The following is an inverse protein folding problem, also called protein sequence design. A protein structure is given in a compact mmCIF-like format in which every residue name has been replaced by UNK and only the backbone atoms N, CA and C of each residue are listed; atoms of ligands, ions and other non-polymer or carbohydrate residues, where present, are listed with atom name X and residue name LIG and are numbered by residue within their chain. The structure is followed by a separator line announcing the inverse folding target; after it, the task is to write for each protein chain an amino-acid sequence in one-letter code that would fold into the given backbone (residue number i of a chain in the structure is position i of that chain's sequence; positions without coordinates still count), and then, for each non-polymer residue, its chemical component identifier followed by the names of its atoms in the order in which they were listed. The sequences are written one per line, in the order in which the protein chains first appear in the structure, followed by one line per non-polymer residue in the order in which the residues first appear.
data_IF_946834305599
#
_entry.id   IF_946834305599
#
_cell.length_a   1.000
_cell.length_b   1.000
_cell.length_c   1.000
_cell.angle_alpha   90.00
_cell.angle_beta   90.00
_cell.angle_gamma   90.00
#
_symmetry.space_group_name_H-M   'P 1'
#
loop_
_entity.id
_entity.type
_entity.pdbx_description
1 polymer ?
#
# COMPACT_ATOMS: atom_id res chain seq x y z
N UNK A 1 -2.66 18.95 5.34
CA UNK A 1 -3.08 18.72 3.78
C UNK A 1 -2.13 20.28 3.77
N UNK A 2 -0.51 20.31 3.54
CA UNK A 2 -0.18 21.39 2.77
C UNK A 2 0.29 21.11 1.23
N UNK A 3 -0.68 21.07 0.24
CA UNK A 3 -0.53 20.58 -0.80
C UNK A 3 0.27 21.54 -1.57
N UNK A 4 1.60 20.99 -2.45
CA UNK A 4 2.85 21.18 -2.89
C UNK A 4 2.02 22.11 -4.49
N UNK A 5 2.32 23.54 -4.20
CA UNK A 5 1.88 24.23 -5.21
C UNK A 5 2.97 23.99 -6.67
N UNK A 6 3.72 23.26 -7.07
CA UNK A 6 4.29 22.41 -8.03
C UNK A 6 3.91 21.48 -8.90
N UNK A 7 3.43 22.14 -10.40
CA UNK A 7 3.03 21.60 -11.70
C UNK A 7 1.47 21.04 -11.73
N UNK A 8 0.93 21.81 -12.08
CA UNK A 8 -0.37 21.84 -13.26
C UNK A 8 0.43 21.06 -14.35
N UNK A 9 -0.63 20.25 -15.52
CA UNK A 9 -1.48 19.52 -15.14
C UNK A 9 -1.88 17.97 -16.07
N UNK A 10 -1.72 16.81 -15.35
CA UNK A 10 -2.34 15.44 -15.88
C UNK A 10 -3.13 15.35 -15.21
N UNK A 11 -4.35 15.55 -15.66
CA UNK A 11 -5.71 14.80 -15.27
C UNK A 11 -6.52 14.18 -16.50
N UNK A 12 -6.46 13.15 -16.23
CA UNK A 12 -7.58 12.14 -17.04
C UNK A 12 -8.85 12.03 -16.51
N UNK A 13 -9.13 13.17 -15.42
CA UNK A 13 -10.60 12.82 -15.66
C UNK A 13 -11.52 13.58 -16.48
N UNK A 14 -12.74 12.29 -16.82
CA UNK A 14 -13.86 12.35 -17.88
C UNK A 14 -13.07 11.85 -18.87
N UNK A 15 -11.69 11.70 -19.43
CA UNK A 15 -11.35 11.10 -20.66
C UNK A 15 -11.75 9.96 -20.68
N UNK A 16 -12.03 9.06 -21.61
CA UNK A 16 -12.16 7.32 -21.88
C UNK A 16 -10.99 7.30 -22.24
N UNK A 17 -9.88 6.42 -21.38
CA UNK A 17 -9.36 5.50 -21.55
C UNK A 17 -9.31 4.36 -21.78
N UNK A 18 -8.57 3.59 -22.82
CA UNK A 18 -8.75 2.47 -23.40
C UNK A 18 -8.54 1.20 -22.42
N UNK A 19 -7.97 1.54 -21.07
CA UNK A 19 -8.33 0.59 -20.38
C UNK A 19 -8.28 1.00 -18.99
N UNK A 20 -9.32 0.34 -18.00
CA UNK A 20 -9.07 0.35 -16.31
C UNK A 20 -8.03 0.26 -15.23
N UNK A 21 -8.05 1.24 -14.70
CA UNK A 21 -6.77 1.40 -14.14
C UNK A 21 -7.19 0.85 -12.28
N UNK A 22 -6.76 -0.02 -11.89
CA UNK A 22 -7.12 -0.40 -10.64
C UNK A 22 -5.84 -0.74 -9.63
N UNK A 23 -5.77 -0.09 -8.64
CA UNK A 23 -5.13 -0.58 -7.81
C UNK A 23 -5.26 -1.86 -6.99
N UNK A 24 -4.39 -2.88 -6.99
CA UNK A 24 -4.42 -4.14 -5.89
C UNK A 24 -3.79 -3.65 -5.33
N UNK A 25 -3.48 -2.89 -4.27
CA UNK A 25 -3.03 -2.44 -2.86
C UNK A 25 -1.33 -2.92 -2.45
N UNK A 26 -1.30 -3.18 -1.42
CA UNK A 26 0.02 -2.89 -0.70
C UNK A 26 0.04 -2.02 0.44
N UNK A 27 -0.13 -1.28 -0.47
CA UNK A 27 -0.60 0.60 0.75
C UNK A 27 -1.15 1.48 -0.12
N UNK A 28 -1.97 2.05 0.36
CA UNK A 28 -2.54 3.24 0.01
C UNK A 28 -1.78 3.91 -1.27
N UNK A 29 -0.53 3.87 -1.91
CA UNK A 29 0.19 4.68 -2.91
C UNK A 29 -0.70 4.95 -4.37
N UNK A 30 -0.94 3.15 -4.71
CA UNK A 30 -1.28 3.19 -6.06
C UNK A 30 -2.43 4.16 -6.16
N UNK A 31 -3.50 3.88 -5.32
CA UNK A 31 -5.26 4.32 -5.41
C UNK A 31 -4.96 5.97 -5.55
N UNK A 32 -3.88 6.39 -4.08
CA UNK A 32 -3.87 7.77 -4.02
C UNK A 32 -3.30 8.49 -5.72
N UNK A 33 -2.36 8.10 -5.99
CA UNK A 33 -1.66 8.20 -7.49
C UNK A 33 -2.76 8.58 -8.23
N UNK A 34 -3.54 6.74 -8.52
CA UNK A 34 -4.55 6.70 -9.67
C UNK A 34 -5.65 8.05 -9.54
N UNK A 35 -5.87 8.44 -8.39
CA UNK A 35 -6.74 9.53 -8.03
C UNK A 35 -6.39 10.90 -8.37
N UNK A 36 -5.48 10.99 -7.73
CA UNK A 36 -4.97 12.67 -8.31
C UNK A 36 -4.67 12.96 -9.66
N UNK A 37 -4.50 11.70 -10.59
CA UNK A 37 -4.18 12.03 -11.74
C UNK A 37 -5.59 11.84 -12.80
N UNK A 38 -6.52 11.43 -12.03
CA UNK A 38 -8.14 11.44 -12.78
C UNK A 38 -8.49 9.80 -13.77
N UNK A 39 -7.27 9.16 -13.28
CA UNK A 39 -7.11 7.51 -14.05
C UNK A 39 -8.25 6.48 -12.88
N UNK A 40 -8.69 6.87 -12.21
CA UNK A 40 -9.26 5.84 -10.78
C UNK A 40 -10.52 6.61 -11.07
N UNK A 41 -11.56 5.51 -11.91
CA UNK A 41 -12.59 5.96 -11.59
C UNK A 41 -13.86 5.35 -10.82
N UNK A 42 -13.43 4.39 -9.95
CA UNK A 42 -14.04 3.95 -8.73
C UNK A 42 -13.11 3.63 -7.92
N UNK A 43 -13.78 2.87 -6.38
CA UNK A 43 -12.95 2.35 -5.39
C UNK A 43 -13.28 0.95 -5.49
N UNK A 44 -12.14 -0.13 -5.15
CA UNK A 44 -12.12 -1.39 -4.80
C UNK A 44 -11.80 -1.71 -3.33
N UNK A 45 -11.55 -2.85 -2.86
CA UNK A 45 -11.41 -3.32 -2.04
C UNK A 45 -9.82 -3.17 -1.84
N UNK A 46 -8.90 -3.07 -2.32
CA UNK A 46 -7.68 -3.27 -2.03
C UNK A 46 -6.81 -1.83 -1.83
N UNK A 47 -7.92 -0.66 -2.44
CA UNK A 47 -7.24 0.74 -2.60
C UNK A 47 -6.69 1.43 -1.57
N UNK A 48 -6.99 1.07 -0.30
CA UNK A 48 -6.48 1.28 0.86
C UNK A 48 -6.44 0.17 1.91
N UNK A 49 -6.68 -0.86 2.08
CA UNK A 49 -6.31 -1.48 2.50
C UNK A 49 -4.50 -2.40 2.30
N UNK A 50 -3.67 -2.46 3.24
CA UNK A 50 -2.66 -3.23 3.33
C UNK A 50 -3.33 -4.64 3.34
N UNK A 51 -2.52 -5.11 1.90
CA UNK A 51 -2.64 -6.59 1.24
C UNK A 51 -1.47 -6.97 1.23
N UNK A 52 -1.32 -8.21 1.16
CA UNK A 52 -0.17 -9.41 0.81
C UNK A 52 -0.35 -9.75 -0.33
N UNK A 53 0.45 -10.07 -1.25
CA UNK A 53 0.15 -10.55 -2.74
C UNK A 53 -0.32 -12.06 -2.82
N UNK A 54 0.10 -12.75 -2.09
CA UNK A 54 -0.67 -13.83 -2.00
C UNK A 54 -1.89 -14.60 -0.82
N UNK A 55 -2.23 -13.30 -0.22
CA UNK A 55 -3.78 -12.35 -0.16
C UNK A 55 -4.76 -12.27 -1.18
N UNK A 56 -4.02 -11.24 -2.24
CA UNK A 56 -4.64 -10.98 -3.37
C UNK A 56 -5.11 -12.23 -4.36
N UNK A 57 -4.14 -12.99 -4.53
CA UNK A 57 -4.23 -14.56 -4.90
C UNK A 57 -5.34 -15.54 -4.35
N UNK A 58 -5.47 -15.44 -3.16
CA UNK A 58 -6.73 -16.05 -2.33
C UNK A 58 -7.69 -15.59 -2.80
N UNK A 59 -7.96 -14.51 -2.23
CA UNK A 59 -9.04 -13.13 -2.47
C UNK A 59 -9.85 -13.29 -4.67
N UNK A 60 -8.91 -13.69 -5.26
CA UNK A 60 -8.54 -13.95 -6.60
C UNK A 60 -9.26 -15.20 -6.70
N UNK A 61 -9.03 -16.14 -6.23
CA UNK A 61 -9.67 -17.35 -6.52
C UNK A 61 -10.55 -17.86 -5.82
N UNK A 62 -11.06 -17.25 -4.25
CA UNK A 62 -11.69 -17.71 -3.49
C UNK A 62 -13.16 -16.85 -2.83
N UNK A 63 -12.79 -15.18 -3.44
CA UNK A 63 -13.87 -14.48 -3.19
C UNK A 63 -12.84 -13.98 -1.35
N UNK A 64 -13.67 -12.92 -1.30
CA UNK A 64 -13.39 -11.93 -0.20
C UNK A 64 -14.17 -12.26 1.50
N UNK A 65 -14.61 -13.45 1.29
CA UNK A 65 -15.13 -14.53 2.95
C UNK A 65 -14.16 -14.65 3.66
N UNK A 66 -13.15 -15.46 3.35
CA UNK A 66 -11.71 -15.87 4.22
C UNK A 66 -10.99 -14.80 4.43
N UNK A 67 -9.83 -14.34 5.63
CA UNK A 67 -9.14 -13.96 5.57
C UNK A 67 -8.97 -12.53 5.21
N UNK A 68 -10.21 -11.48 4.99
CA UNK A 68 -10.13 -10.90 4.66
C UNK A 68 -10.50 -9.48 5.80
N UNK A 69 -11.17 -10.07 6.64
CA UNK A 69 -11.23 -9.26 8.26
C UNK A 69 -10.69 -9.99 8.91
N UNK A 70 -10.61 -8.96 10.20
CA UNK A 70 -10.06 -9.62 11.08
C UNK A 70 -10.40 -10.92 11.51
N UNK A 71 -10.20 -11.92 12.38
CA UNK A 71 -10.44 -12.99 12.16
C UNK A 71 -11.63 -12.67 13.67
N UNK A 72 -12.58 -13.38 14.12
CA UNK A 72 -14.03 -13.69 14.52
C UNK A 72 -14.95 -12.84 14.25
N UNK A 73 -16.66 -12.24 14.99
CA UNK A 73 -17.27 -11.80 14.64
C UNK A 73 -17.23 -10.20 15.41
N UNK A 74 -17.26 -9.06 14.52
CA UNK A 74 -17.86 -7.61 15.03
C UNK A 74 -18.00 -7.92 16.24
N UNK A 75 -17.61 -6.85 17.61
CA UNK A 75 -16.65 -5.59 16.84
C UNK A 75 -15.42 -6.48 16.94
N UNK A 76 -14.75 -6.25 15.70
CA UNK A 76 -13.46 -6.01 15.79
C UNK A 76 -12.54 -5.27 16.97
N UNK A 77 -11.45 -6.25 17.18
CA UNK A 77 -10.69 -5.27 18.16
C UNK A 77 -9.57 -4.59 17.16
N UNK A 78 -9.43 -3.62 17.18
CA UNK A 78 -8.60 -2.65 16.72
C UNK A 78 -6.89 -2.55 17.25
N UNK A 79 -5.80 -2.46 16.99
CA UNK A 79 -4.81 -2.49 17.36
C UNK A 79 -4.23 -0.89 17.08
N UNK A 80 -3.22 -0.49 18.11
CA UNK A 80 -2.34 0.48 17.76
C UNK A 80 -0.99 0.35 17.48
N UNK A 81 -0.80 1.05 16.75
CA UNK A 81 0.78 0.61 16.04
C UNK A 81 1.47 1.90 15.72
N UNK A 82 2.35 2.67 16.42
CA UNK A 82 2.58 4.14 16.54
C UNK A 82 1.40 4.78 16.90
N UNK A 83 1.35 6.13 15.31
CA UNK A 83 0.52 6.73 15.28
C UNK A 83 -0.83 5.92 14.59
N UNK A 84 -1.05 4.75 14.27
CA UNK A 84 -1.79 3.96 13.73
C UNK A 84 -2.89 3.35 14.28
N UNK A 85 -4.58 3.57 13.94
CA UNK A 85 -4.75 2.23 14.23
C UNK A 85 -6.02 1.62 13.89
N UNK A 86 -5.19 0.26 13.59
CA UNK A 86 -5.26 -0.62 12.96
C UNK A 86 -6.07 -1.81 13.15
N UNK A 87 -7.22 -2.32 12.00
CA UNK A 87 -7.50 -3.79 11.79
C UNK A 87 -6.85 -4.54 11.28
N UNK A 88 -6.46 -6.10 11.93
CA UNK A 88 -5.46 -6.64 11.07
C UNK A 88 -6.28 -8.27 10.72
N UNK A 89 -6.37 -8.23 10.01
CA UNK A 89 -6.72 -10.04 9.31
C UNK A 89 -5.09 -10.61 9.02
N UNK A 90 -5.61 -11.63 8.60
CA UNK A 90 -4.50 -12.65 7.89
C UNK A 90 -4.34 -12.08 7.05
N UNK A 91 -4.25 -11.59 5.81
CA UNK A 91 -3.52 -11.22 4.85
C UNK A 91 -4.44 -9.66 4.59
N UNK A 92 -5.04 -8.83 5.44
CA UNK A 92 -5.25 -7.70 5.16
C UNK A 92 -5.04 -6.44 6.25
N UNK A 93 -4.60 -5.70 6.26
CA UNK A 93 -5.10 -4.36 7.26
C UNK A 93 -5.43 -3.11 6.98
N UNK A 94 -6.48 -2.40 7.80
CA UNK A 94 -6.98 -1.42 7.42
C UNK A 94 -6.62 -0.14 8.29
N UNK A 95 -6.00 0.39 7.49
CA UNK A 95 -5.22 2.07 8.27
C UNK A 95 -7.23 2.81 8.00
N UNK A 96 -7.08 3.81 8.72
CA UNK A 96 -8.37 4.97 8.59
C UNK A 96 -10.31 4.60 7.82
N UNK A 97 -9.80 3.36 8.55
CA UNK A 97 -11.69 2.84 8.37
C UNK A 97 -11.94 2.22 9.70
N UNK A 98 -13.12 2.88 10.36
CA UNK A 98 -13.93 1.50 11.65
C UNK A 98 -14.16 0.86 11.02
N UNK A 99 -13.84 -0.49 11.07
CA UNK A 99 -14.46 -1.66 10.51
C UNK A 99 -15.99 -2.12 11.86
N UNK A 100 -16.01 -1.49 12.54
CA UNK A 100 -17.06 -1.89 13.90
C UNK A 100 -18.15 -0.52 13.48
N UNK A 101 -18.23 0.29 12.34
CA UNK A 101 -18.91 0.86 11.86
C UNK A 101 -19.83 0.01 10.73
N UNK A 102 -21.02 0.12 10.61
CA UNK A 102 -21.86 -1.07 9.70
C UNK A 102 -21.97 -0.35 8.45
N UNK A 103 -22.26 1.07 8.35
CA UNK A 103 -21.35 2.02 6.62
C UNK A 103 -20.13 1.76 6.00
N UNK A 104 -19.19 1.39 7.02
CA UNK A 104 -18.01 1.61 6.55
C UNK A 104 -17.89 -0.15 6.01
N UNK A 105 -18.56 -0.77 6.75
CA UNK A 105 -18.51 -2.24 6.33
C UNK A 105 -19.65 -2.61 5.19
N UNK A 106 -20.41 -2.19 4.90
CA UNK A 106 -21.16 -1.78 3.53
C UNK A 106 -20.46 -1.13 2.46
N UNK A 107 -20.06 -0.40 2.22
CA UNK A 107 -18.96 0.39 1.58
C UNK A 107 -17.97 -1.14 1.01
N UNK A 108 -17.25 -1.88 1.95
CA UNK A 108 -16.52 -2.93 1.45
C UNK A 108 -17.40 -3.37 0.80
N UNK A 109 -18.38 -3.92 1.28
CA UNK A 109 -19.22 -5.17 0.55
C UNK A 109 -19.57 -4.56 -1.01
N UNK A 110 -19.49 -2.97 -1.22
CA UNK A 110 -19.89 -2.35 -2.58
C UNK A 110 -19.04 -2.74 -3.50
N UNK A 111 -17.40 -2.30 -2.76
CA UNK A 111 -16.60 -2.24 -3.17
C UNK A 111 -16.33 -3.73 -4.26
N UNK A 112 -16.16 -4.85 -3.02
CA UNK A 112 -15.94 -6.43 -3.50
C UNK A 112 -17.04 -6.60 -4.51
N UNK A 113 -18.12 -6.42 -4.48
CA UNK A 113 -19.12 -6.65 -5.89
C UNK A 113 -18.59 -5.86 -6.97
N UNK A 114 -17.74 -4.74 -6.89
CA UNK A 114 -17.55 -4.02 -7.95
C UNK A 114 -16.18 -4.94 -8.61
N UNK A 115 -15.13 -5.43 -7.80
CA UNK A 115 -14.62 -6.20 -7.56
C UNK A 115 -14.64 -7.21 -8.52
N UNK A 116 -15.66 -8.31 -8.03
CA UNK A 116 -16.20 -9.46 -8.89
C UNK A 116 -16.69 -9.27 -10.15
N UNK A 117 -17.42 -8.52 -10.76
CA UNK A 117 -17.92 -7.51 -11.61
C UNK A 117 -16.83 -7.41 -12.69
N UNK A 118 -15.53 -6.76 -11.76
CA UNK A 118 -13.96 -6.28 -13.19
C UNK A 118 -13.83 -7.19 -13.10
N UNK A 119 -13.62 -8.33 -12.26
CA UNK A 119 -13.02 -9.67 -13.22
C UNK A 119 -13.58 -10.87 -13.49
N UNK A 120 -14.86 -10.63 -13.59
CA UNK A 120 -15.72 -12.18 -13.86
C UNK A 120 -16.51 -11.26 -15.18
N UNK A 121 -16.61 -10.02 -15.55
CA UNK A 121 -17.53 -9.65 -16.33
C UNK A 121 -16.92 -8.01 -17.21
N UNK A 122 -15.25 -8.08 -17.27
CA UNK A 122 -14.79 -7.13 -17.97
C UNK A 122 -15.24 -7.13 -19.39
N UNK A 123 -15.91 -5.47 -19.41
CA UNK A 123 -16.06 -4.82 -20.58
C UNK A 123 -14.95 -4.11 -21.25
N UNK A 124 -13.94 -3.81 -20.43
CA UNK A 124 -12.51 -3.82 -21.15
C UNK A 124 -11.91 -3.90 -20.39
N UNK A 125 -10.20 -3.56 -20.85
CA UNK A 125 -9.38 -4.54 -20.64
C UNK A 125 -9.01 -3.56 -19.52
N UNK A 126 -7.68 -4.24 -18.01
CA UNK A 126 -7.77 -3.80 -17.15
C UNK A 126 -6.07 -3.37 -16.81
N UNK A 127 -5.33 -2.57 -16.42
CA UNK A 127 -3.97 -2.29 -15.95
C UNK A 127 -3.95 -2.46 -14.44
N UNK A 128 -3.31 -3.54 -13.56
CA UNK A 128 -3.45 -3.84 -11.94
C UNK A 128 -1.99 -2.61 -11.40
N UNK A 129 -2.22 -2.10 -10.81
CA UNK A 129 -0.85 -1.45 -9.89
C UNK A 129 -0.96 -1.77 -8.35
N UNK A 130 0.69 -2.64 -8.44
CA UNK A 130 0.93 -3.10 -6.90
C UNK A 130 2.09 -2.30 -6.57
N UNK A 131 2.38 -1.99 -5.76
CA UNK A 131 3.68 -1.71 -4.20
C UNK A 131 3.83 -2.52 -3.78
N UNK A 132 5.43 -3.39 -4.19
CA UNK A 132 6.23 -4.19 -3.37
C UNK A 132 6.37 -3.55 -2.09
N UNK A 133 5.60 -4.48 -0.97
CA UNK A 133 5.44 -4.03 0.19
C UNK A 133 6.49 -4.89 0.99
N UNK A 134 6.64 -6.19 0.09
CA UNK A 134 7.31 -7.34 1.13
C UNK A 134 9.19 -6.60 1.77
N UNK A 135 9.25 -6.94 2.37
CA UNK A 135 10.61 -6.57 3.22
C UNK A 135 12.07 -7.04 2.03
N UNK A 136 12.02 -8.02 1.62
CA UNK A 136 12.65 -8.75 0.34
C UNK A 136 11.72 -8.59 -0.61
N UNK A 137 11.88 -7.71 -1.54
CA UNK A 137 11.12 -7.56 -3.15
C UNK A 137 11.09 -8.68 -3.47
N UNK A 138 12.17 -9.74 -3.91
CA UNK A 138 11.88 -11.02 -4.18
C UNK A 138 10.55 -11.89 -3.97
N UNK A 139 10.26 -11.71 -2.69
CA UNK A 139 9.18 -12.56 -1.69
C UNK A 139 7.46 -12.36 -2.58
N UNK A 140 7.47 -11.37 -3.23
CA UNK A 140 6.40 -10.79 -4.00
C UNK A 140 6.73 -11.23 -5.69
N UNK A 141 7.85 -11.03 -6.22
CA UNK A 141 8.17 -11.23 -7.55
C UNK A 141 7.48 -12.51 -7.69
N UNK A 142 8.41 -13.08 -6.91
CA UNK A 142 7.95 -14.90 -6.96
C UNK A 142 6.56 -15.09 -7.41
N UNK A 143 5.73 -14.22 -6.93
CA UNK A 143 4.36 -15.04 -6.40
C UNK A 143 3.58 -14.56 -8.14
N UNK A 144 4.46 -13.29 -8.74
CA UNK A 144 3.83 -12.70 -9.89
C UNK A 144 3.13 -13.90 -11.15
N UNK A 145 4.05 -15.44 -10.76
CA UNK A 145 3.18 -16.29 -12.08
C UNK A 145 2.00 -16.77 -11.57
N UNK A 146 1.87 -17.18 -9.95
CA UNK A 146 0.74 -16.94 -9.38
C UNK A 146 -0.51 -16.59 -9.02
N UNK A 147 -0.33 -15.16 -9.58
CA UNK A 147 -1.31 -14.14 -9.51
C UNK A 147 -1.58 -14.21 -10.80
N UNK A 148 -0.94 -14.24 -11.85
CA UNK A 148 -1.29 -14.28 -13.49
C UNK A 148 -2.13 -15.49 -13.35
N UNK A 149 -1.78 -16.93 -12.83
CA UNK A 149 -2.43 -17.73 -12.94
C UNK A 149 -4.36 -17.73 -12.46
N UNK A 150 -3.84 -17.04 -11.25
CA UNK A 150 -5.37 -16.97 -10.52
C UNK A 150 -6.29 -16.18 -11.19
N UNK A 151 -6.05 -15.07 -11.95
CA UNK A 151 -6.54 -13.99 -12.90
C UNK A 151 -6.89 -15.15 -14.06
N UNK A 152 -6.00 -15.71 -14.70
CA UNK A 152 -6.26 -15.95 -15.81
C UNK A 152 -7.38 -17.16 -15.59
N UNK A 153 -7.01 -17.84 -14.69
CA UNK A 153 -8.16 -18.91 -14.27
C UNK A 153 -9.44 -18.88 -13.66
N UNK A 154 -9.73 -17.60 -12.86
CA UNK A 154 -10.72 -16.73 -12.70
C UNK A 154 -11.82 -16.35 -13.93
N UNK A 155 -10.77 -15.82 -14.75
CA UNK A 155 -11.47 -15.34 -16.17
C UNK A 155 -10.47 -15.34 -17.35
N UNK A 156 -10.51 -16.49 -17.96
CA UNK A 156 -9.26 -16.47 -19.29
C UNK A 156 -9.65 -15.37 -19.82
N UNK A 157 -10.63 -14.55 -20.57
CA UNK A 157 -11.33 -13.69 -21.67
C UNK A 157 -10.42 -12.16 -20.79
N UNK A 158 -9.82 -12.41 -19.91
CA UNK A 158 -10.17 -10.96 -19.34
C UNK A 158 -8.35 -10.47 -19.99
N UNK A 159 -8.65 -9.22 -20.72
CA UNK A 159 -7.13 -8.82 -20.74
C UNK A 159 -6.55 -8.04 -20.22
N UNK A 160 -5.48 -8.73 -18.92
CA UNK A 160 -4.89 -7.87 -17.99
C UNK A 160 -3.36 -7.52 -18.26
N UNK A 161 -2.36 -6.48 -16.73
CA UNK A 161 -1.96 -5.63 -17.10
C UNK A 161 -1.21 -5.86 -15.95
N UNK A 162 -0.16 -6.11 -15.17
CA UNK A 162 0.14 -5.53 -14.48
C UNK A 162 1.29 -5.15 -13.94
N UNK A 163 1.38 -3.71 -13.00
CA UNK A 163 2.54 -2.96 -12.72
C UNK A 163 3.18 -3.06 -11.72
N UNK A 164 3.97 -3.68 -11.43
CA UNK A 164 4.64 -4.13 -10.28
C UNK A 164 6.09 -3.06 -9.79
N UNK A 165 5.71 -3.08 -8.55
CA UNK A 165 6.48 -1.29 -8.14
C UNK A 165 7.69 -1.38 -6.67
N UNK A 166 8.83 -1.68 -6.77
CA UNK A 166 9.41 -1.77 -5.80
C UNK A 166 10.18 -0.25 -5.49
N UNK A 167 9.96 -0.13 -4.13
CA UNK A 167 10.35 0.89 -3.24
C UNK A 167 11.75 1.21 -2.92
N UNK A 168 12.34 2.25 -2.69
CA UNK A 168 13.85 2.18 -1.87
C UNK A 168 14.87 1.29 -2.21
N UNK A 169 15.41 1.37 -3.89
CA UNK A 169 16.30 0.59 -3.87
C UNK A 169 17.45 1.25 -4.02
N UNK A 170 17.83 2.41 -3.18
CA UNK A 170 19.13 3.38 -3.28
C UNK A 170 19.23 3.60 -4.27
N UNK A 171 18.51 3.73 -5.78
CA UNK A 171 18.88 4.14 -6.93
C UNK A 171 18.80 6.09 -7.08
N UNK A 172 19.62 6.89 -7.48
CA UNK A 172 19.91 8.09 -7.88
C UNK A 172 18.26 8.39 -8.88
N UNK A 173 18.10 7.91 -9.52
CA UNK A 173 16.96 7.18 -10.74
C UNK A 173 15.55 7.65 -9.89
N UNK A 174 14.62 8.40 -10.01
CA UNK A 174 13.64 8.50 -9.72
C UNK A 174 12.93 7.11 -9.92
N UNK A 175 12.71 6.78 -10.84
CA UNK A 175 11.96 5.09 -11.31
C UNK A 175 12.93 4.84 -12.68
N UNK A 176 12.86 3.22 -12.91
CA UNK A 176 13.47 2.82 -13.64
C UNK A 176 12.62 1.45 -13.88
N UNK A 177 12.64 1.10 -15.19
CA UNK A 177 11.99 -0.50 -15.50
C UNK A 177 12.89 -1.02 -15.77
N UNK A 178 12.93 -2.48 -15.13
CA UNK A 178 13.67 -3.46 -15.39
C UNK A 178 13.19 -4.67 -16.24
N UNK A 179 13.98 -5.50 -16.87
CA UNK A 179 13.07 -6.45 -17.54
C UNK A 179 11.62 -7.04 -17.42
N UNK A 180 10.93 -6.73 -18.07
CA UNK A 180 9.72 -7.64 -17.75
C UNK A 180 9.21 -9.01 -16.93
N UNK A 181 8.47 -9.35 -15.94
CA UNK A 181 8.61 -10.18 -15.30
C UNK A 181 7.83 -11.58 -15.93
N UNK A 182 6.44 -10.72 -17.11
CA UNK A 182 5.67 -11.69 -18.02
C UNK A 182 5.68 -10.79 -19.46
N UNK A 183 4.75 -11.29 -20.34
CA UNK A 183 4.27 -10.07 -21.64
C UNK A 183 2.98 -9.30 -20.77
N UNK A 184 2.60 -9.65 -19.65
CA UNK A 184 1.57 -8.47 -18.54
C UNK A 184 2.41 -7.94 -17.57
N UNK A 185 3.19 -8.51 -17.38
CA UNK A 185 4.10 -8.31 -15.80
C UNK A 185 5.20 -6.39 -16.21
N UNK A 186 5.03 -5.93 -15.81
CA UNK A 186 6.26 -4.36 -16.00
C UNK A 186 6.86 -4.62 -14.40
N UNK A 187 7.89 -4.42 -14.35
CA UNK A 187 8.65 -4.53 -12.96
C UNK A 187 9.60 -3.26 -12.87
N UNK A 188 9.08 -2.13 -11.95
CA UNK A 188 9.37 -0.91 -11.43
C UNK A 188 10.15 -0.86 -10.38
N UNK A 189 11.16 0.06 -10.47
CA UNK A 189 11.90 0.32 -8.79
C UNK A 189 11.72 1.96 -9.26
N UNK A 190 11.31 2.31 -7.67
CA UNK A 190 11.24 4.02 -7.20
C UNK A 190 12.10 4.35 -6.73
N UNK A 191 12.73 5.26 -6.20
CA UNK A 191 13.17 5.75 -5.37
C UNK A 191 12.63 7.44 -4.62
N UNK A 192 12.81 7.51 -3.88
CA UNK A 192 12.34 8.68 -3.15
C UNK A 192 12.33 10.05 -2.79
N UNK A 193 12.08 10.66 -3.22
CA UNK A 193 12.44 12.31 -3.62
C UNK A 193 12.31 13.15 -2.37
N UNK A 194 13.03 13.98 -1.97
CA UNK A 194 12.86 14.97 -0.71
C UNK A 194 13.27 14.43 0.44
N UNK A 195 13.33 15.34 1.52
CA UNK A 195 13.70 14.56 2.56
C UNK A 195 12.67 13.88 3.75
N UNK A 196 13.04 13.56 4.39
CA UNK A 196 11.95 12.94 5.71
C UNK A 196 10.91 13.60 6.07
N UNK A 197 11.30 14.78 6.04
CA UNK A 197 10.07 16.11 6.57
C UNK A 197 8.55 15.92 5.26
N UNK A 198 8.50 15.19 4.32
CA UNK A 198 7.44 15.01 3.49
C UNK A 198 6.91 13.61 3.92
N UNK A 199 5.51 13.44 3.63
CA UNK A 199 5.06 12.12 3.66
C UNK A 199 5.39 11.15 2.61
N UNK A 200 5.40 9.54 2.94
CA UNK A 200 5.85 9.19 2.08
C UNK A 200 5.15 8.62 0.63
N UNK A 201 3.73 9.63 0.66
CA UNK A 201 3.39 9.35 -0.87
C UNK A 201 4.13 10.70 -1.92
N UNK A 202 3.57 11.98 -0.26
CA UNK A 202 4.59 13.07 -1.37
C UNK A 202 6.11 12.64 -2.15
N UNK A 203 6.71 12.18 -1.54
CA UNK A 203 8.34 11.45 -1.74
C UNK A 203 8.52 10.65 -3.15
N UNK A 204 7.54 10.09 -3.14
CA UNK A 204 7.22 8.69 -3.96
C UNK A 204 6.27 8.89 -5.26
N UNK A 205 5.11 10.40 -5.07
CA UNK A 205 4.49 10.73 -6.43
C UNK A 205 5.05 10.56 -7.05
N UNK A 206 6.38 11.31 -8.17
CA UNK A 206 6.82 11.92 -9.06
C UNK A 206 6.95 10.33 -9.66
N UNK A 207 8.07 9.25 -9.08
CA UNK A 207 8.32 8.20 -9.97
C UNK A 207 6.95 7.23 -10.15
N UNK A 208 5.96 7.06 -9.57
CA UNK A 208 4.54 7.08 -9.41
C UNK A 208 4.10 7.37 -10.99
N UNK A 209 4.24 8.82 -11.05
CA UNK A 209 3.45 9.43 -12.12
C UNK A 209 4.10 8.92 -13.22
N UNK A 210 5.35 9.06 -13.31
CA UNK A 210 6.24 8.56 -14.54
C UNK A 210 6.01 6.64 -15.06
N UNK A 211 5.56 6.11 -14.00
CA UNK A 211 5.43 4.52 -14.00
C UNK A 211 4.03 4.58 -14.73
N UNK A 212 2.92 4.85 -14.44
CA UNK A 212 1.76 5.39 -15.10
C UNK A 212 1.23 6.23 -15.93
N UNK A 213 2.75 7.03 -16.43
CA UNK A 213 2.58 7.48 -17.92
C UNK A 213 2.74 6.89 -18.55
N UNK A 214 3.86 5.87 -17.93
CA UNK A 214 5.05 5.27 -18.80
C UNK A 214 3.70 3.81 -19.59
N UNK A 215 3.15 3.36 -18.06
CA UNK A 215 1.97 2.03 -18.27
C UNK A 215 0.77 2.34 -19.13
N UNK A 216 0.43 3.53 -19.51
CA UNK A 216 -0.78 4.39 -20.27
C UNK A 216 -0.49 4.21 -21.64
N UNK A 217 1.06 4.31 -22.38
CA UNK A 217 0.77 4.02 -23.65
C UNK A 217 0.98 2.79 -24.26
N UNK A 218 -0.30 2.27 -25.21
CA UNK A 218 -0.07 0.92 -25.50
C UNK A 218 1.31 0.51 -26.01
N UNK A 219 2.13 1.31 -27.08
CA UNK A 219 3.18 0.71 -27.57
C UNK A 219 4.34 0.53 -26.87
N UNK A 220 3.91 0.69 -25.51
CA UNK A 220 5.30 0.46 -24.14
C UNK A 220 5.05 -1.00 -23.98
N UNK A 221 4.00 -1.66 -24.80
CA UNK A 221 3.48 -2.97 -24.01
C UNK A 221 3.64 -4.12 -25.24
N UNK A 222 3.68 -3.62 -26.40
CA UNK A 222 3.32 -4.26 -27.56
C UNK A 222 5.43 -5.22 -28.18
N UNK A 223 6.62 -4.84 -27.63
CA UNK A 223 7.62 -5.23 -28.31
C UNK A 223 8.69 -6.55 -27.94
N UNK A 224 8.66 -7.21 -27.93
CA UNK A 224 10.00 -8.54 -27.82
C UNK A 224 10.49 -8.49 -26.49
N UNK A 225 9.33 -8.64 -25.59
CA UNK A 225 9.28 -8.00 -24.05
C UNK A 225 10.30 -8.99 -22.91
N UNK A 226 11.19 -9.73 -23.52
CA UNK A 226 12.35 -10.25 -22.58
C UNK A 226 13.68 -9.76 -22.62
N UNK A 227 13.74 -8.86 -23.72
CA UNK A 227 14.96 -8.10 -23.67
C UNK A 227 15.13 -7.36 -22.15
N UNK A 228 16.17 -7.23 -21.69
CA UNK A 228 16.27 -6.01 -20.67
C UNK A 228 16.24 -4.59 -21.26
N UNK A 229 15.37 -3.78 -20.82
CA UNK A 229 15.18 -2.53 -21.64
C UNK A 229 16.15 -1.65 -21.09
N UNK A 230 16.57 -0.40 -22.33
CA UNK A 230 17.58 0.30 -21.80
C UNK A 230 17.06 1.49 -20.82
N UNK A 231 17.22 2.09 -20.13
CA UNK A 231 16.74 2.94 -19.45
C UNK A 231 16.60 4.29 -20.61
N UNK A 232 15.22 4.92 -20.05
CA UNK A 232 15.05 6.09 -21.13
C UNK A 232 14.80 7.35 -20.58
N UNK A 233 15.16 8.36 -20.60
CA UNK A 233 14.84 9.59 -20.31
C UNK A 233 15.21 9.73 -18.85
N UNK A 234 16.70 9.43 -18.90
CA UNK A 234 17.54 9.55 -17.30
C UNK A 234 18.50 10.59 -17.42
N UNK A 235 19.03 11.30 -16.61
CA UNK A 235 19.67 12.53 -16.70
C UNK A 235 21.19 12.06 -16.56
N UNK A 236 22.04 13.21 -16.76
CA UNK A 236 23.78 12.40 -16.74
C UNK A 236 24.18 12.25 -15.09
N UNK A 237 23.21 12.76 -14.41
CA UNK A 237 23.20 12.73 -13.02
C UNK A 237 22.43 11.38 -12.24
N UNK A 238 21.75 10.80 -13.12
CA UNK A 238 21.18 9.47 -12.89
C UNK A 238 21.61 8.09 -13.32
N UNK A 239 22.31 8.32 -14.57
CA UNK A 239 22.79 7.14 -15.52
C UNK A 239 24.02 7.63 -16.39
N UNK A 240 24.92 6.94 -17.05
CA UNK A 240 26.16 6.97 -17.66
C UNK A 240 25.47 5.63 -18.52
N UNK A 241 25.37 6.43 -19.98
CA UNK A 241 24.89 6.24 -21.05
C UNK A 241 25.85 5.10 -21.99
N UNK A 242 26.75 5.75 -21.73
CA UNK A 242 28.41 5.15 -22.51
C UNK A 242 29.01 3.85 -21.63
N UNK A 243 29.06 3.86 -20.45
CA UNK A 243 29.29 2.44 -19.48
C UNK A 243 28.11 1.84 -19.33
N UNK A 244 27.00 2.13 -19.54
CA UNK A 244 25.87 1.59 -19.16
C UNK A 244 25.19 1.62 -18.11
N UNK A 245 25.32 2.31 -17.28
CA UNK A 245 25.30 1.76 -15.71
C UNK A 245 23.81 3.05 -15.19
N UNK A 246 23.94 2.38 -13.99
CA UNK A 246 22.57 3.77 -12.82
C UNK A 246 23.64 3.97 -11.89
N UNK A 247 23.39 5.41 -11.25
CA UNK A 247 24.21 5.85 -10.46
C UNK A 247 23.35 4.76 -8.79
N UNK A 248 24.28 5.12 -7.77
CA UNK A 248 23.52 4.60 -6.34
C UNK A 248 23.75 5.67 -5.38
N UNK A 249 23.33 6.61 -4.81
CA UNK A 249 23.41 6.76 -3.76
C UNK A 249 24.29 6.55 -2.72
N UNK A 250 25.03 5.59 -2.38
CA UNK A 250 25.94 4.75 -2.16
C UNK A 250 27.09 5.32 -2.89
N UNK A 251 27.57 5.47 -4.35
CA UNK A 251 28.18 5.89 -4.60
C UNK A 251 28.96 4.65 -6.28
N UNK A 252 28.08 3.68 -5.73
CA UNK A 252 28.18 2.28 -6.32
C UNK A 252 27.14 2.86 -7.82
N UNK A 253 27.90 1.79 -8.75
CA UNK A 253 26.74 1.36 -10.31
C UNK A 253 25.91 0.55 -10.04
N UNK A 254 25.49 0.30 -10.97
CA UNK A 254 24.68 -1.01 -11.67
C UNK A 254 24.59 -0.94 -13.20
N UNK A 255 25.24 -2.03 -13.42
CA UNK A 255 25.12 -2.00 -14.97
C UNK A 255 23.77 -2.15 -15.30
N UNK A 256 23.40 -1.47 -16.79
CA UNK A 256 22.53 -1.70 -17.45
C UNK A 256 21.63 -3.13 -17.53
N UNK A 257 22.79 -4.74 -18.01
CA UNK A 257 22.93 -5.66 -17.70
C UNK A 257 21.97 -6.61 -16.63
N UNK A 258 22.08 -5.74 -15.52
CA UNK A 258 21.56 -6.44 -14.18
C UNK A 258 20.65 -5.84 -13.69
N UNK A 259 19.38 -5.40 -14.84
CA UNK A 259 18.08 -4.71 -14.77
C UNK A 259 17.26 -5.61 -15.05
N UNK A 260 17.32 -7.13 -14.08
CA UNK A 260 16.64 -7.59 -14.11
C UNK A 260 16.38 -8.22 -13.00
N UNK A 261 15.03 -9.14 -12.53
CA UNK A 261 14.82 -9.72 -11.51
C UNK A 261 15.56 -10.47 -10.70
N UNK A 262 16.48 -11.36 -11.20
CA UNK A 262 17.61 -12.27 -10.98
C UNK A 262 18.52 -11.52 -10.50
N UNK A 263 19.24 -9.92 -11.38
CA UNK A 263 20.50 -9.95 -10.84
C UNK A 263 20.70 -8.38 -10.46
N UNK A 264 19.05 -7.70 -10.51
CA UNK A 264 19.91 -6.45 -9.83
C UNK A 264 19.66 -6.84 -8.07
N UNK A 265 20.33 -5.72 -7.59
CA UNK A 265 20.68 -5.58 -5.97
C UNK A 265 19.86 -5.44 -5.08
N UNK A 266 18.76 -6.06 -4.73
CA UNK A 266 17.61 -5.49 -4.06
C UNK A 266 18.11 -5.43 -2.86
N UNK A 267 17.68 -4.60 -2.22
CA UNK A 267 17.41 -4.06 -0.83
C UNK A 267 16.56 -4.09 -0.06
N UNK A 268 17.02 -4.69 0.95
CA UNK A 268 15.50 -5.13 1.96
C UNK A 268 15.13 -3.96 2.84
N UNK A 269 14.13 -3.77 2.92
CA UNK A 269 13.34 -2.10 3.56
C UNK A 269 12.28 -3.13 4.07
N UNK A 270 12.25 -1.78 5.52
CA UNK A 270 10.94 -1.51 6.44
C UNK A 270 9.81 -0.82 6.30
N UNK A 271 10.27 -0.03 5.14
CA UNK A 271 9.31 1.14 5.03
C UNK A 271 7.63 0.92 4.82
N UNK A 272 7.41 -0.37 3.98
CA UNK A 272 6.25 -0.52 3.73
C UNK A 272 5.62 -1.71 4.79
N UNK A 273 7.02 -2.59 4.99
CA UNK A 273 6.61 -4.00 5.31
C UNK A 273 6.33 -4.00 7.03
N UNK A 274 7.00 -3.10 7.74
CA UNK A 274 6.52 -2.99 8.92
C UNK A 274 5.72 -1.76 9.39
N UNK A 275 5.14 -1.76 10.08
CA UNK A 275 4.66 0.28 11.04
C UNK A 275 5.38 -0.28 12.59
N UNK A 276 6.89 0.36 12.64
CA UNK A 276 7.13 1.13 14.14
C UNK A 276 7.94 -0.97 14.68
N UNK A 277 7.96 -1.30 13.54
CA UNK A 277 8.39 -2.47 14.16
C UNK A 277 7.82 -3.88 14.15
N UNK A 278 6.18 -3.60 14.15
CA UNK A 278 5.25 -4.54 13.97
C UNK A 278 4.42 -5.09 12.82
N UNK A 279 4.58 -6.34 12.08
CA UNK A 279 4.00 -6.45 10.96
C UNK A 279 2.62 -5.65 10.85
N UNK A 280 2.45 -5.23 9.48
CA UNK A 280 1.27 -4.58 9.01
C UNK A 280 0.00 -5.13 9.04
N UNK A 281 0.11 -6.84 9.16
CA UNK A 281 -1.06 -7.69 9.35
C UNK A 281 -0.40 -8.56 9.94
N UNK A 282 -1.70 -9.39 10.14
CA UNK A 282 -1.52 -10.44 11.79
C UNK A 282 -1.09 -11.57 11.16
N UNK A 283 -0.99 -11.92 9.71
CA UNK A 283 -0.97 -13.41 9.06
C UNK A 283 0.74 -13.80 9.54
N UNK A 284 1.60 -12.78 9.93
CA UNK A 284 3.03 -13.10 9.84
C UNK A 284 3.68 -12.18 10.48
N UNK A 285 5.08 -12.61 11.29
CA UNK A 285 5.95 -12.16 11.89
C UNK A 285 6.92 -10.79 11.06
N UNK A 286 6.85 -11.12 9.76
CA UNK A 286 7.88 -11.02 9.11
C UNK A 286 7.40 -9.37 8.23
N UNK A 287 6.29 -8.91 8.10
CA UNK A 287 5.66 -7.92 7.43
C UNK A 287 4.75 -8.06 6.51
N UNK A 288 4.22 -6.93 5.48
CA UNK A 288 3.63 -7.57 4.45
C UNK A 288 4.59 -8.04 3.63
N UNK A 289 3.84 -8.83 2.56
CA UNK A 289 4.25 -9.22 0.99
C UNK A 289 3.82 -10.21 0.74
N UNK A 290 4.07 -11.74 2.06
CA UNK A 290 3.57 -13.09 1.70
C UNK A 290 3.34 -13.34 3.46
N UNK A 291 2.15 -14.30 3.31
CA UNK A 291 1.74 -14.14 4.58
C UNK A 291 2.23 -15.73 5.15
N UNK A 292 2.06 -16.54 3.97
CA UNK A 292 2.84 -18.12 3.93
C UNK A 292 2.24 -18.68 5.39
N UNK A 293 0.64 -18.29 5.45
CA UNK A 293 0.26 -18.87 6.95
C UNK A 293 -0.80 -20.07 6.43
N UNK A 294 -0.09 -21.23 7.37
CA UNK A 294 -0.14 -22.67 7.00
C UNK A 294 -1.11 -23.00 8.23
N UNK A 295 -2.15 -23.25 8.07
CA UNK A 295 -2.90 -24.32 8.98
C UNK A 295 -3.14 -23.30 10.43
N UNK A 296 -3.28 -22.08 10.63
CA UNK A 296 -3.33 -21.27 11.64
C UNK A 296 -2.03 -20.94 12.10
N UNK A 297 -0.99 -21.07 11.62
CA UNK A 297 0.30 -20.79 11.74
C UNK A 297 1.43 -19.82 10.78
N UNK A 298 1.79 -19.09 11.70
CA UNK A 298 3.07 -18.24 10.64
C UNK A 298 4.21 -18.86 10.40
N UNK A 299 4.28 -19.20 8.91
CA UNK A 299 5.26 -20.13 8.95
C UNK A 299 6.76 -19.54 8.93
N UNK A 300 6.52 -18.53 9.33
CA UNK A 300 8.22 -18.13 10.12
C UNK A 300 8.39 -18.45 10.97
N UNK A 301 7.44 -18.53 12.11
CA UNK A 301 8.00 -18.44 13.52
C UNK A 301 7.06 -19.32 13.96
N UNK A 302 5.88 -19.92 13.29
CA UNK A 302 4.95 -21.03 14.25
C UNK A 302 4.10 -20.26 15.23
N UNK A 303 3.88 -18.78 15.50
CA UNK A 303 2.96 -18.60 16.11
C UNK A 303 1.61 -18.17 15.45
N UNK A 304 0.67 -18.72 16.86
CA UNK A 304 -0.96 -19.02 16.24
C UNK A 304 -1.70 -17.80 16.59
N UNK A 305 -1.20 -16.71 17.55
CA UNK A 305 -1.61 -15.58 17.80
C UNK A 305 -2.53 -14.79 17.10
N UNK A 306 -1.70 -14.62 16.00
CA UNK A 306 -1.79 -13.64 14.77
C UNK A 306 -0.75 -12.29 15.19
N UNK A 307 0.13 -12.43 15.56
CA UNK A 307 0.80 -11.68 16.00
C UNK A 307 0.69 -10.26 15.97
N UNK A 308 -0.08 -9.99 16.77
CA UNK A 308 -0.83 -8.89 18.15
C UNK A 308 0.12 -8.35 18.42
N UNK A 309 -0.24 -6.84 17.84
CA UNK A 309 0.75 -6.03 18.26
C UNK A 309 0.96 -6.11 19.82
N UNK A 310 2.19 -6.16 19.96
CA UNK A 310 2.59 -5.57 21.82
C UNK A 310 1.98 -4.68 21.68
N UNK A 311 2.44 -4.43 23.39
CA UNK A 311 2.30 -3.07 23.88
C UNK A 311 2.14 -1.65 23.15
N UNK A 312 1.34 -1.17 23.27
CA UNK A 312 1.69 0.06 22.11
C UNK A 312 2.58 1.15 22.99
N UNK A 313 3.49 1.76 21.85
CA UNK A 313 4.23 2.87 22.04
C UNK A 313 3.49 3.75 22.92
N UNK A 314 4.60 4.27 23.42
CA UNK A 314 3.79 5.20 25.12
C UNK A 314 4.99 6.02 24.95
N UNK A 315 5.22 7.43 24.74
CA UNK A 315 6.16 8.26 24.70
C UNK A 315 6.15 8.16 26.33
N UNK A 316 5.49 7.81 27.42
CA UNK A 316 5.11 8.43 28.36
C UNK A 316 5.54 10.57 29.18
N UNK A 317 5.52 10.78 28.71
CA UNK A 317 5.56 12.36 28.32
C UNK A 317 4.18 12.74 29.33
N UNK A 318 4.20 13.50 30.13
CA UNK A 318 2.69 14.18 30.34
C UNK A 318 2.08 14.87 29.43
N UNK A 319 1.08 15.06 29.29
CA UNK A 319 -0.02 16.11 28.64
C UNK A 319 -0.28 17.24 28.66
N UNK A 320 0.06 17.77 27.81
CA UNK A 320 0.11 19.97 28.25
C UNK A 320 -1.21 20.29 28.12
N UNK A 321 -1.58 21.10 28.50
CA UNK A 321 -2.52 21.99 28.07
C UNK A 321 -2.77 22.56 26.31
N UNK A 322 -1.55 22.36 26.15
CA UNK A 322 -1.87 22.84 24.40
C UNK A 322 -2.43 22.15 24.01
N UNK A 323 -1.87 20.44 24.35
CA UNK A 323 -2.38 19.28 23.78
C UNK A 323 -3.76 18.79 24.01
N UNK A 324 -4.15 19.29 25.41
CA UNK A 324 -5.69 18.85 25.55
C UNK A 324 -6.49 19.73 24.98
N UNK A 325 -5.90 21.12 24.98
CA UNK A 325 -6.92 22.20 23.95
C UNK A 325 -7.46 21.13 22.76
N UNK A 326 -6.06 21.11 21.72
CA UNK A 326 -6.37 20.86 20.74
C UNK A 326 -6.98 18.95 20.52
N UNK A 327 -6.94 18.25 21.10
CA UNK A 327 -7.64 17.15 21.38
C UNK A 327 -9.03 17.60 21.70
N UNK A 328 -9.47 18.48 22.22
CA UNK A 328 -10.95 18.90 23.06
C UNK A 328 -11.68 19.63 21.64
N UNK A 329 -10.42 20.24 20.64
CA UNK A 329 -11.07 20.82 19.45
C UNK A 329 -11.19 19.88 18.51
N UNK A 330 -10.64 18.70 17.96
CA UNK A 330 -10.87 17.64 17.22
C UNK A 330 -12.16 16.88 18.04
N UNK A 331 -12.21 16.65 19.02
CA UNK A 331 -13.51 16.31 19.67
C UNK A 331 -14.69 16.24 19.08
N UNK A 332 -14.75 17.64 18.80
CA UNK A 332 -15.87 18.43 18.49
C UNK A 332 -16.27 17.62 17.11
N UNK A 333 -14.90 17.58 16.28
CA UNK A 333 -15.14 16.94 14.86
C UNK A 333 -15.79 15.61 14.66
N UNK A 334 -15.41 14.85 16.19
CA UNK A 334 -15.40 13.37 16.13
C UNK A 334 -17.45 13.02 16.35
N UNK A 335 -17.48 13.94 17.19
CA UNK A 335 -18.79 14.28 17.97
C UNK A 335 -20.17 14.75 16.93
N UNK A 336 -19.61 15.40 16.02
CA UNK A 336 -20.09 16.05 14.35
C UNK A 336 -20.50 15.08 13.39
N UNK A 337 -20.02 13.74 13.61
CA UNK A 337 -20.04 12.51 12.68
C UNK A 337 -19.00 12.41 12.13
N UNK A 338 -17.53 13.46 12.38
CA UNK A 338 -15.92 12.89 11.71
C UNK A 338 -15.70 11.30 11.77
N UNK A 339 -15.08 11.05 10.57
CA UNK A 339 -13.69 10.08 11.09
C UNK A 339 -13.53 10.20 12.28
N UNK A 340 -13.67 9.14 13.19
CA UNK A 340 -12.96 8.71 14.69
C UNK A 340 -11.51 8.41 14.59
N UNK A 341 -10.99 7.46 13.22
CA UNK A 341 -9.78 6.85 13.42
C UNK A 341 -8.74 7.88 12.62
N UNK A 342 -9.48 8.81 11.47
CA UNK A 342 -8.51 9.73 11.17
C UNK A 342 -8.17 11.04 12.25
N UNK A 343 -9.21 11.13 12.83
CA UNK A 343 -8.84 12.65 13.92
C UNK A 343 -7.95 11.59 15.08
N UNK A 344 -8.05 10.74 15.54
CA UNK A 344 -6.93 10.07 16.40
C UNK A 344 -5.26 10.09 16.04
N UNK A 345 -5.18 9.80 14.57
CA UNK A 345 -4.21 9.58 13.75
C UNK A 345 -3.64 10.80 13.57
N UNK A 346 -4.50 11.48 13.14
CA UNK A 346 -4.10 13.30 12.60
C UNK A 346 -3.33 13.76 14.03
N UNK A 347 -4.56 13.53 15.35
CA UNK A 347 -3.80 14.33 16.22
C UNK A 347 -1.78 13.07 17.30
N UNK A 348 -2.18 12.21 17.08
CA UNK A 348 -1.39 11.48 17.16
C UNK A 348 0.28 12.56 16.17
N UNK A 349 0.14 12.24 14.94
CA UNK A 349 0.89 12.87 13.92
C UNK A 349 1.52 14.48 15.08
N UNK A 350 0.35 15.09 15.15
CA UNK A 350 1.06 16.43 15.38
C UNK A 350 1.57 16.58 16.50
N UNK A 351 0.79 15.69 17.72
CA UNK A 351 1.10 15.79 19.52
C UNK A 351 2.92 14.92 19.34
N UNK A 352 3.01 14.22 18.07
CA UNK A 352 4.15 13.21 18.12
C UNK A 352 4.36 12.23 19.46
N UNK A 353 2.57 11.46 19.31
CA UNK A 353 2.36 10.72 20.72
C UNK A 353 1.99 9.19 19.76
N UNK A 354 2.07 8.27 20.63
CA UNK A 354 0.87 7.22 20.10
C UNK A 354 -0.22 7.13 19.93
N UNK A 355 -1.05 6.64 18.93
CA UNK A 355 -2.49 6.68 19.00
C UNK A 355 -3.34 6.02 20.69
N UNK A 356 -2.37 5.17 20.79
CA UNK A 356 -3.18 4.59 22.15
C UNK A 356 -3.25 5.42 23.03
N UNK A 357 -2.01 6.31 23.51
CA UNK A 357 -1.75 7.67 24.33
C UNK A 357 -3.14 8.80 24.23
N UNK A 358 -2.90 9.20 22.92
CA UNK A 358 -4.79 9.77 22.27
C UNK A 358 -5.60 9.35 22.87
N UNK A 359 -6.11 8.00 22.26
CA UNK A 359 -7.04 7.56 22.68
C UNK A 359 -7.72 7.60 24.38
N UNK A 360 -6.64 6.77 24.79
CA UNK A 360 -6.54 7.04 26.64
C UNK A 360 -6.83 8.16 27.25
N UNK A 361 -6.26 9.31 26.74
CA UNK A 361 -6.28 11.06 26.92
C UNK A 361 -8.19 11.56 26.68
N UNK A 362 -8.54 11.18 25.38
CA UNK A 362 -9.48 11.14 24.78
C UNK A 362 -10.78 10.83 25.80
N UNK A 363 -10.67 9.75 26.40
CA UNK A 363 -11.24 8.29 27.39
C UNK A 363 -11.48 9.91 28.67
N UNK A 364 -9.98 10.32 29.14
CA UNK A 364 -10.01 10.66 30.53
C UNK A 364 -10.49 12.30 30.41
N UNK A 365 -10.72 12.86 29.36
CA UNK A 365 -11.05 13.88 29.10
C UNK A 365 -12.66 13.84 28.69
N UNK A 366 -13.29 13.11 28.06
CA UNK A 366 -14.33 12.91 27.93
C UNK A 366 -15.56 12.05 29.15
N UNK A 367 -14.64 11.32 30.06
CA UNK A 367 -15.31 10.75 30.97
C UNK A 367 -16.52 9.67 30.21
N UNK A 368 -15.87 8.96 29.70
CA UNK A 368 -16.82 7.62 28.80
C UNK A 368 -17.76 8.16 28.04
N UNK A 369 -17.96 9.31 27.54
CA UNK A 369 -19.10 9.06 26.81
C UNK A 369 -18.55 9.37 25.46
N UNK A 370 -17.51 9.29 24.58
CA UNK A 370 -16.95 8.51 23.57
C UNK A 370 -15.96 7.23 23.53
N UNK A 371 -16.61 6.54 23.54
CA UNK A 371 -15.99 5.33 22.81
C UNK A 371 -15.26 5.19 21.85
N UNK A 372 -14.06 5.26 21.74
CA UNK A 372 -14.11 5.45 20.39
C UNK A 372 -12.87 4.03 20.33
N UNK A 373 -12.52 3.20 21.12
CA UNK A 373 -12.11 1.94 21.02
C UNK A 373 -12.55 1.30 22.55
N UNK A 374 -13.22 0.10 22.63
CA UNK A 374 -13.38 -0.75 23.64
C UNK A 374 -12.20 -1.42 24.37
N UNK A 375 -11.02 -1.13 24.39
CA UNK A 375 -9.95 -1.24 25.45
C UNK A 375 -10.40 -2.06 26.86
N UNK A 376 -11.85 -3.13 26.92
CA UNK A 376 -11.63 -3.93 28.19
C UNK A 376 -11.13 -4.78 28.21
N UNK A 377 -9.93 -5.07 29.27
CA UNK A 377 -9.13 -6.23 29.65
C UNK A 377 -10.07 -7.07 29.80
#
# INVERSE_FOLDING_TARGET
MRCSQLKRVIDFSGVRMPRKYVSIGGWCGPALLLGKIGLRTEAYPFDFSRCTMDGIIHFVRNGFGDGFYPPGPPPYRPECVGIWVLFRGQHTAFAHFDLNDPDIRAQFVRKMNRWDKLIDTALVPVTFFRSIVARNPMDEIELVPELEEAIHARNPALDFRLVMIAHDQGLVARSVELRPLSHRTTLWVLSYAHDDSLTLFDRAQQGYTEVALHSINEENWVSDQLATPAPVGLTEAEADYRRCVLFKIDGTDIPFESLTAEAFPWHCHDNLALIDGVASVGGTCVGIGSTKYINGRCAFCGNTDYHKAERPFRTGRHFTAEEDQLILVHLYRILNGGDKIEAVEDLASQMNRGAFEVICRIQHLTDSSLKIIDYSD
#
